data_IF_737514877370
#
_entry.id   IF_737514877370
#
_cell.length_a   1.000
_cell.length_b   1.000
_cell.length_c   1.000
_cell.angle_alpha   90.00
_cell.angle_beta   90.00
_cell.angle_gamma   90.00
#
_symmetry.space_group_name_H-M   'P 1'
#
loop_
_entity.id
_entity.type
_entity.pdbx_description
1 polymer ?
#
# COMPACT_ATOMS: atom_id res chain seq x y z
N UNK A 1 8.11 -12.33 21.78
CA UNK A 1 8.68 -12.31 20.55
C UNK A 1 8.02 -11.14 19.57
N UNK A 2 9.27 -10.63 18.45
CA UNK A 2 8.87 -9.52 17.76
C UNK A 2 7.80 -10.24 16.56
N UNK A 3 6.69 -10.09 16.78
CA UNK A 3 5.72 -11.18 15.84
C UNK A 3 5.92 -10.25 14.18
N UNK A 4 6.98 -10.43 13.13
CA UNK A 4 6.84 -10.16 12.23
C UNK A 4 5.73 -9.34 11.31
N UNK A 5 5.06 -8.34 11.42
CA UNK A 5 4.24 -7.86 10.40
C UNK A 5 3.89 -8.69 8.98
N UNK A 6 2.83 -9.29 8.55
CA UNK A 6 3.27 -9.82 6.62
C UNK A 6 3.32 -8.52 5.83
N UNK A 7 4.19 -9.43 5.12
CA UNK A 7 4.71 -8.69 4.07
C UNK A 7 4.56 -9.14 2.80
N UNK A 8 4.32 -8.26 1.62
CA UNK A 8 3.84 -9.13 0.57
C UNK A 8 4.11 -8.44 -0.60
N UNK A 9 4.96 -9.15 -1.59
CA UNK A 9 5.48 -8.28 -3.13
C UNK A 9 4.50 -7.87 -3.57
N UNK A 10 4.03 -6.66 -4.09
CA UNK A 10 2.89 -6.26 -5.04
C UNK A 10 3.39 -5.31 -6.01
N UNK A 11 2.67 -5.30 -7.08
CA UNK A 11 2.84 -4.02 -7.87
C UNK A 11 2.19 -2.46 -7.55
N UNK A 12 3.29 -1.80 -7.49
CA UNK A 12 2.86 0.00 -7.31
C UNK A 12 2.17 0.39 -8.58
N UNK A 13 1.15 1.10 -8.75
CA UNK A 13 0.49 1.57 -10.03
C UNK A 13 0.59 3.36 -9.23
N UNK A 14 1.19 4.07 -10.53
CA UNK A 14 0.48 5.51 -10.00
C UNK A 14 -0.75 6.05 -10.57
N UNK A 15 -1.42 6.60 -10.03
CA UNK A 15 -2.79 6.99 -9.80
C UNK A 15 -2.60 8.22 -9.78
N UNK A 16 -3.21 9.43 -11.12
CA UNK A 16 -3.11 10.75 -10.39
C UNK A 16 -4.60 11.31 -9.62
N UNK A 17 -5.70 10.50 -9.70
CA UNK A 17 -6.98 10.80 -8.92
C UNK A 17 -6.28 10.04 -7.02
N UNK A 18 -5.35 9.70 -6.72
CA UNK A 18 -4.76 8.85 -5.41
C UNK A 18 -4.25 10.34 -4.59
N UNK A 19 -4.97 10.21 -3.75
CA UNK A 19 -4.81 11.70 -2.79
C UNK A 19 -2.83 11.55 -2.70
N UNK A 20 -2.10 12.92 -2.60
CA UNK A 20 -0.83 12.90 -1.80
C UNK A 20 -1.14 11.96 -0.52
N UNK A 21 0.35 11.16 -0.58
CA UNK A 21 0.22 10.41 1.07
C UNK A 21 -0.73 9.70 1.46
N UNK A 22 -1.83 9.04 0.61
CA UNK A 22 -2.40 8.38 0.43
C UNK A 22 -1.86 6.93 -0.26
N UNK A 23 -2.17 5.47 -0.39
CA UNK A 23 -2.38 4.65 -0.75
C UNK A 23 -3.86 4.15 -0.77
N UNK A 24 -4.37 3.10 -2.04
CA UNK A 24 -5.11 2.71 -1.84
C UNK A 24 -5.06 1.33 -2.26
N UNK A 25 -5.48 -0.05 -1.52
CA UNK A 25 -5.43 -1.15 -1.65
C UNK A 25 -6.73 -2.02 -1.55
N UNK A 26 -6.59 -3.42 -2.30
CA UNK A 26 -7.78 -3.97 -1.52
C UNK A 26 -8.10 -4.02 -0.45
N UNK A 27 -9.41 -4.32 -0.52
CA UNK A 27 -9.80 -4.52 0.78
C UNK A 27 -9.40 -5.67 1.72
N UNK A 28 -9.93 -7.25 1.17
CA UNK A 28 -9.41 -8.33 1.16
C UNK A 28 -7.68 -8.65 1.56
N UNK A 29 -7.02 -7.65 0.86
CA UNK A 29 -5.47 -7.83 0.56
C UNK A 29 -4.87 -7.05 2.38
N UNK A 30 -5.61 -5.80 2.44
CA UNK A 30 -5.02 -5.04 4.19
C UNK A 30 -5.44 -5.62 4.82
N UNK A 31 -6.86 -6.37 4.95
CA UNK A 31 -7.10 -7.31 6.15
C UNK A 31 -6.18 -8.60 6.25
N UNK A 32 -5.66 -9.23 5.17
CA UNK A 32 -4.84 -10.20 4.98
C UNK A 32 -3.45 -10.14 5.34
N UNK A 33 -3.01 -8.60 5.30
CA UNK A 33 -1.52 -7.83 5.65
C UNK A 33 -1.69 -7.07 7.10
N UNK A 34 -2.95 -7.72 7.57
CA UNK A 34 -3.36 -7.14 8.69
C UNK A 34 -2.82 -5.30 8.94
N UNK A 35 -3.09 -4.21 7.70
CA UNK A 35 -3.26 -3.53 7.45
C UNK A 35 -4.30 -2.41 8.52
N UNK A 36 -4.57 -1.83 8.84
CA UNK A 36 -4.81 -1.22 9.79
C UNK A 36 -5.74 0.78 8.84
N UNK A 37 -4.13 1.63 9.15
CA UNK A 37 -4.45 2.92 8.76
C UNK A 37 -3.45 2.98 8.03
N UNK A 38 -2.01 2.57 8.84
CA UNK A 38 -0.70 2.93 7.64
C UNK A 38 -0.15 1.57 7.18
N UNK A 39 0.29 1.53 5.72
CA UNK A 39 1.15 0.67 5.17
C UNK A 39 2.52 0.91 5.14
N UNK A 40 3.89 0.61 5.09
CA UNK A 40 5.07 0.46 4.61
C UNK A 40 5.32 -0.05 3.28
N UNK A 41 5.40 0.79 2.50
CA UNK A 41 6.24 0.81 0.65
C UNK A 41 7.26 0.46 1.17
N UNK A 42 8.02 -0.44 0.61
CA UNK A 42 9.64 -0.57 0.34
C UNK A 42 9.73 -0.83 -1.46
N UNK A 43 10.25 0.02 -2.17
CA UNK A 43 10.81 0.02 -3.50
C UNK A 43 12.19 -0.30 -3.35
N UNK A 44 12.53 -1.23 -3.69
CA UNK A 44 14.07 -2.27 -3.72
C UNK A 44 15.42 -1.75 -3.33
N UNK A 45 15.09 -1.06 -1.93
CA UNK A 45 16.23 -0.38 -1.79
C UNK A 45 16.15 1.21 -1.22
N UNK A 46 15.56 1.32 -2.43
CA UNK A 46 15.55 3.39 -3.02
C UNK A 46 14.61 4.00 -2.07
N UNK A 47 13.67 4.14 -1.85
CA UNK A 47 12.58 4.08 -1.09
C UNK A 47 11.97 3.32 -0.43
N UNK A 48 11.99 4.06 1.31
CA UNK A 48 11.00 3.46 2.27
C UNK A 48 9.81 4.84 2.04
N UNK A 49 8.52 4.38 1.92
CA UNK A 49 6.94 5.26 2.17
C UNK A 49 6.83 5.09 3.44
N UNK A 50 5.61 5.82 3.74
CA UNK A 50 4.62 5.55 4.90
C UNK A 50 3.85 6.16 4.57
N UNK A 51 2.54 5.42 4.58
CA UNK A 51 1.07 6.12 3.74
C UNK A 51 -0.23 5.78 4.31
N UNK A 52 -0.71 6.78 4.30
CA UNK A 52 -2.04 6.24 5.01
C UNK A 52 -3.39 5.69 3.96
N UNK A 53 -3.84 4.46 4.32
CA UNK A 53 -4.34 3.14 3.73
C UNK A 53 -6.25 3.68 3.24
N UNK A 54 -6.25 3.46 2.13
CA UNK A 54 -7.63 3.54 1.92
C UNK A 54 -8.12 2.30 1.52
N UNK A 55 -8.68 1.47 2.18
CA UNK A 55 -8.93 -0.02 1.80
C UNK A 55 -10.40 -0.02 0.58
N UNK A 56 -10.11 -0.60 -0.18
CA UNK A 56 -11.13 -0.60 -1.65
C UNK A 56 -11.59 -1.72 -2.32
N UNK A 57 -12.83 -2.06 -2.66
CA UNK A 57 -12.95 -3.14 -3.49
C UNK A 57 -12.15 -3.14 -4.44
N UNK A 58 -12.40 -2.50 -5.92
CA UNK A 58 -12.30 -2.33 -6.86
C UNK A 58 -10.87 -2.35 -7.48
N UNK A 59 -9.84 -2.26 -6.55
CA UNK A 59 -8.24 -2.38 -6.59
C UNK A 59 -8.06 -4.03 -6.47
N UNK A 60 -7.55 -4.36 -7.31
CA UNK A 60 -6.68 -5.87 -7.77
C UNK A 60 -6.00 -5.98 -6.92
N UNK A 61 -5.91 -7.36 -6.27
CA UNK A 61 -5.51 -8.12 -4.88
C UNK A 61 -3.51 -7.94 -4.78
N UNK A 62 -2.99 -7.95 -6.08
CA UNK A 62 -1.50 -7.83 -6.36
C UNK A 62 -1.24 -6.47 -6.33
N UNK A 63 -2.22 -5.30 -6.47
CA UNK A 63 -1.47 -4.11 -7.06
C UNK A 63 -1.65 -3.25 -5.35
N UNK A 64 -0.82 -1.94 -5.38
CA UNK A 64 -1.12 -0.75 -4.66
C UNK A 64 -1.21 0.49 -5.38
N UNK A 65 -2.47 1.27 -5.35
CA UNK A 65 -2.20 2.31 -5.93
C UNK A 65 -2.12 3.81 -5.31
N UNK A 66 -0.43 4.51 -5.60
CA UNK A 66 -0.13 5.19 -4.89
C UNK A 66 -0.37 6.58 -5.74
N UNK A 67 -0.31 8.22 -5.36
CA UNK A 67 -0.21 9.01 -6.52
C UNK A 67 1.46 9.32 -6.91
N UNK A 68 1.09 9.62 -8.16
CA UNK A 68 3.07 9.63 -8.75
C UNK A 68 3.82 11.31 -8.03
N UNK A 69 3.11 11.96 -7.37
CA UNK A 69 4.26 13.03 -6.82
C UNK A 69 4.67 12.20 -5.41
N UNK A 70 3.87 11.33 -5.03
CA UNK A 70 4.33 10.27 -3.43
C UNK A 70 5.62 9.63 -3.59
N UNK A 71 5.21 8.93 -5.35
CA UNK A 71 6.42 7.60 -5.49
C UNK A 71 7.60 8.48 -5.52
#
# INVERSE_FOLDING_TARGET
>A
MSQRKPERRMRVRKKVDVAPDTARINTNTAKELQIKDKLEIVIAGKKKLELTVLPLDDIPPNEVHCNDATL
#
